data_IF_869368719596
#
_entry.id   IF_869368719596
#
_cell.length_a   1.000
_cell.length_b   1.000
_cell.length_c   1.000
_cell.angle_alpha   90.00
_cell.angle_beta   90.00
_cell.angle_gamma   90.00
#
_symmetry.space_group_name_H-M   'P 1'
#
loop_
_entity.id
_entity.type
_entity.pdbx_description
1 polymer ?
#
# COMPACT_ATOMS: atom_id res chain seq x y z
N UNK A 1 12.30 -4.10 11.25
CA UNK A 1 11.06 -4.64 10.13
C UNK A 1 11.25 -3.07 9.42
N UNK A 2 10.09 -3.36 8.24
CA UNK A 2 10.04 -2.24 7.46
C UNK A 2 8.23 -1.26 8.22
N UNK A 3 8.91 -0.57 8.03
CA UNK A 3 7.37 0.20 8.96
C UNK A 3 6.48 -0.19 8.44
N UNK A 4 6.11 0.33 6.91
CA UNK A 4 4.81 -0.30 6.39
C UNK A 4 4.52 -1.89 6.18
N UNK A 5 5.44 -2.94 6.74
CA UNK A 5 5.40 -4.30 6.71
C UNK A 5 4.26 -4.81 7.96
N UNK A 6 4.94 -3.43 8.67
CA UNK A 6 3.94 -4.24 10.19
C UNK A 6 3.19 -3.07 10.36
N UNK A 7 2.79 -2.06 9.68
CA UNK A 7 1.23 -1.22 9.60
C UNK A 7 0.52 -2.62 8.83
N UNK A 8 0.56 -3.16 7.75
CA UNK A 8 -0.32 -3.94 7.02
C UNK A 8 -0.10 -5.63 7.94
N UNK A 9 0.98 -5.91 8.47
CA UNK A 9 0.38 -6.46 8.93
C UNK A 9 -0.28 -6.68 10.38
N UNK A 10 -0.85 -5.60 11.14
CA UNK A 10 -1.12 -5.50 12.12
C UNK A 10 -2.83 -5.37 11.82
N UNK A 11 -3.12 -5.27 10.98
CA UNK A 11 -4.18 -5.42 10.38
C UNK A 11 -5.31 -6.64 10.81
N UNK A 12 -4.06 -8.11 10.88
CA UNK A 12 -4.35 -9.09 10.83
C UNK A 12 -3.84 -9.93 12.13
N UNK A 13 -3.54 -8.58 13.60
CA UNK A 13 -3.19 -9.28 14.91
C UNK A 13 -4.29 -9.68 16.04
N UNK A 14 -5.76 -9.69 15.05
CA UNK A 14 -7.19 -10.99 15.54
C UNK A 14 -6.75 -12.32 14.56
N UNK A 15 -7.18 -12.11 12.98
CA UNK A 15 -7.05 -13.03 12.60
C UNK A 15 -6.84 -13.13 11.25
N UNK A 16 -6.28 -13.53 10.47
CA UNK A 16 -6.45 -13.47 9.09
C UNK A 16 -7.71 -13.70 8.28
N UNK A 17 -7.89 -15.03 8.59
CA UNK A 17 -9.06 -15.51 8.16
C UNK A 17 -10.40 -14.97 8.77
N UNK A 18 -10.71 -13.76 9.84
CA UNK A 18 -11.48 -12.93 9.88
C UNK A 18 -11.33 -12.08 8.97
N UNK A 19 -10.34 -11.50 8.73
CA UNK A 19 -10.25 -10.42 7.95
C UNK A 19 -10.45 -10.42 6.46
N UNK A 20 -10.17 -11.98 6.26
CA UNK A 20 -10.37 -11.93 4.97
C UNK A 20 -11.84 -12.60 4.21
N UNK A 21 -12.66 -12.88 5.28
CA UNK A 21 -14.37 -13.27 5.66
C UNK A 21 -14.91 -11.89 5.42
N UNK A 22 -14.36 -10.88 5.93
CA UNK A 22 -14.62 -9.45 5.79
C UNK A 22 -14.98 -8.91 4.42
N UNK A 23 -14.24 -9.63 3.32
CA UNK A 23 -14.81 -9.34 2.48
C UNK A 23 -15.49 -9.28 1.34
N UNK A 24 -16.41 -10.59 2.11
CA UNK A 24 -17.15 -11.63 1.24
C UNK A 24 -16.78 -12.04 -0.05
N UNK A 25 -15.48 -12.25 -0.57
CA UNK A 25 -15.46 -13.40 -2.01
C UNK A 25 -15.67 -14.34 -1.39
N UNK A 26 -15.43 -14.96 -2.56
CA UNK A 26 -15.55 -16.30 -2.65
C UNK A 26 -14.59 -17.44 -2.37
N UNK A 27 -14.77 -18.00 -2.01
CA UNK A 27 -13.60 -19.24 -0.89
C UNK A 27 -12.58 -19.91 -1.76
N UNK A 28 -12.60 -19.45 -3.02
CA UNK A 28 -10.77 -19.52 -3.90
C UNK A 28 -10.28 -18.19 -3.70
N UNK A 29 -10.92 -17.29 -4.01
CA UNK A 29 -10.08 -15.67 -3.99
C UNK A 29 -9.83 -15.94 -2.00
N UNK A 30 -10.57 -16.46 -1.68
CA UNK A 30 -10.04 -16.11 0.34
C UNK A 30 -9.08 -16.66 0.37
N UNK A 31 -9.40 -18.25 -0.19
CA UNK A 31 -7.66 -18.81 0.22
C UNK A 31 -6.87 -18.26 -0.04
N UNK A 32 -6.95 -17.95 -1.85
CA UNK A 32 -5.62 -17.55 -2.10
C UNK A 32 -5.26 -15.95 -1.67
N UNK A 33 -5.89 -15.30 -1.23
CA UNK A 33 -5.66 -13.86 -0.41
C UNK A 33 -5.06 -14.55 1.46
N UNK A 34 -5.70 -15.61 1.81
CA UNK A 34 -5.38 -16.32 3.23
C UNK A 34 -4.07 -16.92 2.78
N UNK A 35 -3.34 -17.71 1.82
CA UNK A 35 -2.28 -18.21 1.53
C UNK A 35 -1.19 -16.89 1.27
N UNK A 36 -1.40 -16.26 0.37
CA UNK A 36 -0.27 -14.88 -0.40
C UNK A 36 0.14 -14.30 1.21
N UNK A 37 -1.29 -13.80 1.86
CA UNK A 37 -0.36 -13.20 3.46
C UNK A 37 0.45 -14.01 4.75
N UNK A 38 -0.11 -14.97 4.84
CA UNK A 38 0.41 -15.70 5.37
C UNK A 38 2.02 -15.94 4.92
N UNK A 39 1.97 -16.80 3.50
CA UNK A 39 4.03 -16.95 2.97
C UNK A 39 4.16 -15.47 3.26
N UNK A 40 4.27 -14.54 2.82
CA UNK A 40 4.57 -13.14 2.88
C UNK A 40 4.87 -12.60 4.52
N UNK A 41 3.92 -12.92 5.30
CA UNK A 41 4.21 -12.56 6.46
C UNK A 41 5.36 -13.38 7.18
N UNK A 42 5.77 -14.86 7.01
CA UNK A 42 6.69 -15.60 7.21
C UNK A 42 7.86 -14.91 6.54
N UNK A 43 7.72 -14.59 5.40
CA UNK A 43 8.86 -13.47 4.63
C UNK A 43 9.34 -12.55 5.05
N UNK A 44 8.80 -11.70 5.58
CA UNK A 44 8.61 -10.52 6.57
C UNK A 44 8.77 -9.56 5.45
N UNK A 45 8.05 -9.67 4.34
CA UNK A 45 7.78 -8.48 2.82
C UNK A 45 6.35 -8.60 2.89
N UNK A 46 6.28 -7.02 2.13
CA UNK A 46 4.63 -6.93 1.61
C UNK A 46 3.90 -8.27 0.91
N UNK A 47 2.67 -8.46 0.45
CA UNK A 47 1.84 -8.67 0.17
C UNK A 47 2.05 -8.56 -1.25
N UNK A 48 1.38 -9.18 -2.08
CA UNK A 48 1.04 -8.78 -3.70
C UNK A 48 0.05 -7.16 -3.93
N UNK A 49 0.52 -6.39 -4.92
CA UNK A 49 -0.10 -5.23 -5.35
C UNK A 49 -1.85 -5.88 -4.91
N UNK A 50 -2.17 -6.26 -5.42
CA UNK A 50 -3.89 -7.24 -5.48
C UNK A 50 -4.65 -7.34 -4.05
N UNK A 51 -3.50 -7.96 -2.92
CA UNK A 51 -3.60 -8.06 -1.38
C UNK A 51 -4.06 -6.82 -1.07
N UNK A 52 -2.95 -5.65 -1.78
CA UNK A 52 -2.89 -4.65 -0.64
C UNK A 52 -3.89 -4.14 -1.19
N UNK A 53 -4.49 -4.07 -2.29
CA UNK A 53 -5.60 -3.47 -3.44
C UNK A 53 -7.08 -4.25 -2.13
N UNK A 54 -6.94 -4.86 -1.78
CA UNK A 54 -8.32 -5.62 -1.54
C UNK A 54 -8.37 -5.19 -0.37
N UNK A 55 -7.73 -4.51 0.48
CA UNK A 55 -7.36 -4.07 1.80
C UNK A 55 -7.38 -2.50 2.17
N UNK A 56 -7.29 -1.78 1.14
CA UNK A 56 -7.06 0.05 0.68
C UNK A 56 -7.53 0.29 1.71
N UNK A 57 -9.12 -0.16 2.36
CA UNK A 57 -10.12 0.63 2.72
C UNK A 57 -9.73 0.58 4.37
N UNK A 58 -8.75 -0.13 4.77
CA UNK A 58 -8.07 -0.16 6.09
C UNK A 58 -7.12 0.57 6.04
N UNK A 59 -6.44 1.35 5.22
CA UNK A 59 -5.46 2.35 5.14
C UNK A 59 -5.99 3.79 4.95
N UNK A 60 -4.94 4.74 5.03
CA UNK A 60 -5.42 6.23 4.88
C UNK A 60 -4.59 6.30 3.83
N UNK A 61 -5.14 7.08 2.84
CA UNK A 61 -4.48 6.93 1.44
C UNK A 61 -2.71 7.24 1.44
N UNK A 62 -2.18 8.02 2.01
CA UNK A 62 -0.76 8.47 2.08
C UNK A 62 -0.36 6.57 2.45
N UNK A 63 -0.63 6.23 3.17
CA UNK A 63 -0.36 4.56 4.11
C UNK A 63 -0.22 3.72 2.71
N UNK A 64 -1.91 3.66 2.05
CA UNK A 64 -1.90 2.76 1.21
C UNK A 64 -0.97 2.39 -0.30
N UNK A 65 -1.49 3.75 -0.66
CA UNK A 65 -0.02 4.58 -1.90
C UNK A 65 1.50 3.68 -1.30
N UNK A 66 1.91 4.51 -0.61
CA UNK A 66 3.49 4.25 -0.26
C UNK A 66 3.19 2.40 -0.34
N UNK A 67 2.42 1.88 0.43
CA UNK A 67 2.55 -0.15 0.99
C UNK A 67 2.42 -0.49 -0.73
N UNK A 68 1.45 0.14 -1.88
CA UNK A 68 1.47 -0.12 -3.55
C UNK A 68 2.32 -0.04 -4.19
N UNK A 69 3.32 0.83 -4.25
CA UNK A 69 3.88 1.41 -4.41
C UNK A 69 5.43 0.70 -4.34
N UNK A 70 5.45 0.23 -3.24
CA UNK A 70 6.79 -0.90 -2.53
C UNK A 70 6.26 -2.16 -2.95
N UNK A 71 5.43 -2.32 -2.52
CA UNK A 71 5.25 -4.01 -3.21
C UNK A 71 4.83 -3.87 -4.67
N UNK A 72 4.44 -2.89 -5.44
CA UNK A 72 4.45 -3.23 -7.38
C UNK A 72 5.97 -3.32 -7.23
N UNK A 73 7.29 -2.24 -6.87
CA UNK A 73 8.56 -2.57 -7.26
C UNK A 73 9.28 -3.43 -6.81
N UNK A 74 8.95 -4.66 -5.58
CA UNK A 74 9.39 -6.10 -5.50
C UNK A 74 8.72 -7.15 -5.95
N UNK A 75 8.28 -6.87 -6.66
CA UNK A 75 7.57 -8.17 -7.71
C UNK A 75 7.51 -7.77 -9.10
N UNK A 76 7.97 -8.80 -9.64
CA UNK A 76 9.00 -8.63 -10.85
C UNK A 76 7.95 -9.27 -11.77
N UNK A 77 6.51 -9.47 -12.30
CA UNK A 77 6.13 -9.71 -12.83
C UNK A 77 4.41 -9.39 -12.42
N UNK A 78 4.27 -7.83 -12.69
CA UNK A 78 2.51 -7.40 -12.47
C UNK A 78 2.24 -7.71 -13.66
N UNK A 79 0.37 -7.92 -13.07
CA UNK A 79 -0.39 -7.92 -14.58
C UNK A 79 -0.84 -6.26 -15.01
N UNK A 80 -1.58 -6.21 -15.92
CA UNK A 80 -1.87 -4.84 -16.05
C UNK A 80 -2.33 -4.40 -15.46
N UNK A 81 -3.52 -5.01 -15.00
CA UNK A 81 -4.57 -3.98 -13.73
C UNK A 81 -3.28 -3.31 -12.45
N UNK A 82 -2.47 -4.48 -12.36
CA UNK A 82 -1.33 -3.69 -10.97
C UNK A 82 -0.44 -2.69 -11.47
N UNK A 83 -0.68 -2.62 -12.99
CA UNK A 83 0.44 -1.68 -13.41
C UNK A 83 -0.54 -0.63 -13.76
N UNK A 84 -1.90 -0.58 -14.44
CA UNK A 84 -2.77 0.94 -14.49
C UNK A 84 -2.67 1.65 -12.73
N UNK A 85 -2.99 0.73 -12.38
CA UNK A 85 -3.11 1.37 -10.46
C UNK A 85 -1.90 1.66 -10.22
N UNK A 86 -0.66 0.70 -10.34
CA UNK A 86 0.94 1.58 -10.28
C UNK A 86 1.05 2.83 -10.85
N UNK A 87 1.00 2.95 -12.21
CA UNK A 87 0.90 4.73 -12.96
C UNK A 87 -0.18 5.25 -11.98
N UNK A 88 -1.20 5.21 -12.35
CA UNK A 88 -2.31 5.90 -11.61
C UNK A 88 -1.87 6.96 -10.41
N UNK A 89 -1.16 5.90 -9.52
CA UNK A 89 -0.51 6.21 -8.15
C UNK A 89 0.59 7.09 -7.67
N UNK A 90 1.13 6.56 -8.69
CA UNK A 90 2.68 6.80 -8.78
C UNK A 90 2.41 8.42 -9.63
N UNK A 91 1.27 8.92 -9.98
CA UNK A 91 1.44 9.90 -10.54
C UNK A 91 0.99 11.06 -9.61
N UNK A 92 0.01 10.73 -8.92
CA UNK A 92 -0.86 11.31 -7.78
C UNK A 92 0.15 11.71 -6.83
N UNK A 93 1.05 10.42 -6.61
CA UNK A 93 1.96 10.96 -5.44
C UNK A 93 3.36 11.55 -5.81
N UNK A 94 3.83 11.44 -7.01
CA UNK A 94 4.83 12.63 -7.19
C UNK A 94 3.62 14.23 -7.46
N UNK A 95 2.90 14.00 -7.86
CA UNK A 95 1.93 15.41 -8.19
C UNK A 95 2.11 16.05 -6.26
N UNK A 96 1.41 15.46 -5.23
CA UNK A 96 1.62 15.74 -3.99
C UNK A 96 3.06 16.78 -3.45
N UNK A 97 4.10 15.71 -3.58
CA UNK A 97 5.60 15.57 -3.34
C UNK A 97 5.54 17.26 -3.93
N UNK A 98 5.58 17.41 -5.21
CA UNK A 98 5.66 18.76 -6.24
C UNK A 98 5.11 19.95 -5.39
N UNK A 99 3.64 19.82 -4.97
CA UNK A 99 3.16 20.49 -4.75
C UNK A 99 3.27 21.06 -3.15
N UNK A 100 3.77 20.20 -2.00
CA UNK A 100 4.31 20.11 -0.88
C UNK A 100 6.10 20.96 -1.09
N UNK A 101 6.60 20.39 -1.50
CA UNK A 101 7.87 21.20 -2.11
C UNK A 101 7.98 22.92 -2.30
N UNK A 102 6.60 22.85 -3.64
CA UNK A 102 6.38 24.43 -3.89
C UNK A 102 6.16 25.16 -2.74
N UNK A 103 5.51 24.55 -1.99
CA UNK A 103 4.32 25.21 -0.48
C UNK A 103 5.70 25.71 0.26
N UNK A 104 6.53 24.94 1.41
CA UNK A 104 7.48 24.74 1.89
C UNK A 104 8.75 26.17 1.43
N UNK A 105 8.89 25.53 0.08
CA UNK A 105 9.30 27.03 -0.44
C UNK A 105 9.17 28.52 -0.51
N UNK A 106 8.27 28.41 -0.67
CA UNK A 106 7.18 30.19 -0.22
C UNK A 106 7.31 30.17 1.26
N UNK A 107 7.40 29.15 2.17
CA UNK A 107 6.86 29.71 3.35
C UNK A 107 8.63 30.37 3.59
N UNK A 108 9.76 29.18 3.63
CA UNK A 108 10.75 29.47 3.45
C UNK A 108 11.43 30.93 3.47
N UNK A 109 11.05 31.24 1.84
CA UNK A 109 10.87 32.49 1.30
C UNK A 109 10.58 33.74 2.22
N UNK A 110 9.23 33.64 2.61
CA UNK A 110 8.78 34.37 3.53
C UNK A 110 8.94 34.57 4.78
N UNK A 111 9.37 33.62 5.37
CA UNK A 111 10.29 33.36 6.80
C UNK A 111 11.53 34.39 7.12
N UNK A 112 12.33 34.26 5.33
CA UNK A 112 13.69 34.65 5.31
C UNK A 112 13.49 36.42 4.76
N UNK A 113 12.60 36.71 4.69
CA UNK A 113 12.01 38.03 3.90
C UNK A 113 11.70 38.88 5.52
N UNK A 114 11.63 38.34 6.62
CA UNK A 114 11.46 39.26 7.78
C UNK A 114 12.55 39.36 8.38
#
# INVERSE_FOLDING_TARGET
MNELTDKFYNLFNGSVLRRVKELNLDDETSERLRLNISNNKRRKTLPRPYVIEAFKDYFDEDTYVQMYLKSYREYHNPNSHETDIFIKLNKKHRDTKLDHYKKVKRLMYAAMTF
#
